data_IF_172990986262
#
_entry.id   IF_172990986262
#
_cell.length_a   1.000
_cell.length_b   1.000
_cell.length_c   1.000
_cell.angle_alpha   90.00
_cell.angle_beta   90.00
_cell.angle_gamma   90.00
#
_symmetry.space_group_name_H-M   'P 1'
#
loop_
_entity.id
_entity.type
_entity.pdbx_description
1 polymer ?
#
# COMPACT_ATOMS: atom_id res chain seq x y z
N UNK A 1 -2.97 1.40 16.49
CA UNK A 1 -3.80 0.48 14.68
C UNK A 1 -2.81 0.38 14.18
N UNK A 2 -1.83 -0.72 13.95
CA UNK A 2 -0.64 -1.36 13.20
C UNK A 2 -1.32 -1.52 11.58
N UNK A 3 -0.82 -1.09 11.09
CA UNK A 3 -0.95 -1.68 9.44
C UNK A 3 0.38 -2.81 8.71
N UNK A 4 -0.26 -4.31 9.22
CA UNK A 4 1.13 -5.22 8.89
C UNK A 4 1.16 -5.57 7.52
N UNK A 5 2.26 -5.47 7.27
CA UNK A 5 2.49 -6.30 6.07
C UNK A 5 3.36 -7.88 6.55
N UNK A 6 2.84 -8.91 6.17
CA UNK A 6 3.18 -10.15 6.09
C UNK A 6 4.07 -10.82 7.39
N UNK A 7 3.20 -11.82 8.48
CA UNK A 7 3.80 -12.72 8.87
C UNK A 7 5.10 -12.92 9.34
N UNK A 8 5.78 -12.19 10.48
CA UNK A 8 6.93 -12.26 10.93
C UNK A 8 6.81 -12.45 12.58
N UNK A 9 7.12 -13.06 13.16
CA UNK A 9 6.28 -13.66 14.57
C UNK A 9 4.92 -13.34 14.35
N UNK A 10 4.15 -14.68 14.38
CA UNK A 10 3.02 -14.98 15.07
C UNK A 10 3.41 -14.91 16.65
N UNK A 11 3.55 -13.70 17.10
CA UNK A 11 3.29 -13.58 18.80
C UNK A 11 2.03 -13.70 18.95
N UNK A 12 1.18 -14.27 19.99
CA UNK A 12 -0.11 -14.55 20.20
C UNK A 12 -1.19 -13.53 20.79
N UNK A 13 -0.06 -12.01 21.55
CA UNK A 13 -0.52 -11.29 22.27
C UNK A 13 -0.48 -10.06 21.18
N UNK A 14 -0.33 -10.15 19.97
CA UNK A 14 0.14 -8.62 19.53
C UNK A 14 -0.63 -9.16 18.24
N UNK A 15 -1.56 -8.00 17.70
CA UNK A 15 -1.62 -7.68 15.92
C UNK A 15 -3.27 -6.69 15.86
N UNK A 16 -3.53 -5.52 16.29
CA UNK A 16 -4.75 -4.84 15.83
C UNK A 16 -4.74 -4.28 14.24
N UNK A 17 -4.22 -5.25 13.24
CA UNK A 17 -4.09 -5.14 11.99
C UNK A 17 -5.30 -5.14 11.74
N UNK A 18 -5.25 -4.21 10.47
CA UNK A 18 -6.70 -3.78 9.79
C UNK A 18 -6.63 -3.64 8.38
N UNK A 19 -5.72 -4.64 7.50
CA UNK A 19 -5.17 -4.08 6.34
C UNK A 19 -4.24 -5.57 6.26
N UNK A 20 -4.18 -6.16 4.93
CA UNK A 20 -3.55 -7.17 4.20
C UNK A 20 -3.39 -7.22 2.79
N UNK A 21 -2.05 -6.98 2.01
CA UNK A 21 -2.09 -7.27 0.67
C UNK A 21 -0.73 -8.26 0.63
N UNK A 22 -0.67 -8.50 -0.59
CA UNK A 22 0.44 -9.01 -1.29
C UNK A 22 1.14 -7.91 -2.41
N UNK A 23 2.18 -7.91 -1.28
CA UNK A 23 2.92 -6.38 -2.17
C UNK A 23 3.83 -7.19 -3.26
N UNK A 24 3.52 -5.76 -4.59
CA UNK A 24 3.72 -6.47 -5.63
C UNK A 24 3.13 -7.46 -6.31
N UNK A 25 1.55 -7.64 -5.62
CA UNK A 25 0.58 -8.55 -6.14
C UNK A 25 -0.31 -7.94 -7.73
N UNK A 26 -0.09 -6.60 -7.61
CA UNK A 26 -0.99 -5.95 -8.67
C UNK A 26 -0.67 -7.08 -9.98
N UNK A 27 -2.07 -7.15 -11.06
CA UNK A 27 -1.61 -8.46 -12.63
C UNK A 27 -1.30 -9.36 -12.05
N UNK A 28 -0.63 -9.93 -10.79
CA UNK A 28 -0.42 -10.97 -10.88
C UNK A 28 -1.51 -12.17 -10.45
N UNK A 29 -1.08 -13.58 -11.13
CA UNK A 29 -2.10 -14.51 -11.13
C UNK A 29 -1.86 -15.13 -9.61
N UNK A 30 -3.61 -14.92 -8.61
CA UNK A 30 -3.16 -15.64 -7.86
C UNK A 30 -2.71 -14.67 -6.31
N UNK A 31 -1.80 -13.60 -6.76
CA UNK A 31 -1.89 -12.29 -5.79
C UNK A 31 -2.20 -10.90 -6.12
N UNK A 32 -3.33 -11.05 -6.75
CA UNK A 32 -3.86 -9.55 -6.80
C UNK A 32 -4.58 -9.55 -6.02
N UNK A 33 -4.35 -9.54 -4.39
CA UNK A 33 -5.39 -9.26 -3.28
C UNK A 33 -5.17 -8.12 -2.17
N UNK A 34 -6.21 -7.50 -1.77
CA UNK A 34 -6.31 -6.71 -0.49
C UNK A 34 -7.03 -6.85 0.13
N UNK A 35 -7.17 -6.88 1.58
CA UNK A 35 -8.47 -7.36 2.39
C UNK A 35 -8.23 -5.88 3.46
N UNK A 36 -8.93 -5.70 4.09
CA UNK A 36 -9.17 -4.87 4.77
C UNK A 36 -10.29 -5.25 6.06
N UNK A 37 -10.45 -4.65 7.32
CA UNK A 37 -10.86 -4.38 8.31
C UNK A 37 -11.50 -2.72 8.55
N UNK A 38 -12.94 -3.00 8.46
CA UNK A 38 -13.51 -1.42 8.65
C UNK A 38 -14.50 -1.44 10.36
N UNK A 39 -14.02 -0.48 10.55
CA UNK A 39 -14.87 -0.16 11.75
C UNK A 39 -16.19 0.64 11.40
N UNK A 40 -17.16 0.20 12.04
CA UNK A 40 -18.34 0.96 11.28
C UNK A 40 -18.69 2.34 12.13
N UNK A 41 -19.40 3.38 11.50
CA UNK A 41 -19.21 4.88 11.83
C UNK A 41 -17.84 5.54 11.29
N UNK A 42 -16.69 4.58 11.29
CA UNK A 42 -15.22 5.54 11.25
C UNK A 42 -14.96 5.58 9.60
N UNK A 43 -15.83 4.93 8.76
CA UNK A 43 -15.28 5.43 7.26
C UNK A 43 -13.87 4.78 6.95
N UNK A 44 -13.15 3.94 8.27
CA UNK A 44 -11.96 3.78 8.29
C UNK A 44 -11.27 3.04 7.19
N UNK A 45 -12.10 2.44 6.22
CA UNK A 45 -11.50 1.24 5.04
C UNK A 45 -11.51 2.11 3.99
N UNK A 46 -10.97 3.76 3.73
CA UNK A 46 -10.60 4.49 3.01
C UNK A 46 -9.42 4.17 2.38
N UNK A 47 -8.68 5.12 3.71
CA UNK A 47 -7.37 4.75 4.32
C UNK A 47 -6.80 3.72 3.91
N UNK A 48 -7.24 2.59 4.89
CA UNK A 48 -6.78 1.26 4.75
C UNK A 48 -6.55 0.64 3.68
N UNK A 49 -7.72 0.16 2.89
CA UNK A 49 -7.65 -0.09 1.47
C UNK A 49 -6.92 0.50 0.97
N UNK A 50 -6.84 2.03 0.64
CA UNK A 50 -5.47 2.94 -0.06
C UNK A 50 -3.99 2.45 -0.06
N UNK A 51 -3.79 2.03 1.50
CA UNK A 51 -2.33 1.96 1.66
C UNK A 51 -2.19 0.08 1.35
N UNK A 52 -3.23 -0.98 1.46
CA UNK A 52 -3.14 -2.24 1.10
C UNK A 52 -3.32 -2.40 -0.34
N UNK A 53 -3.89 -1.77 -1.55
CA UNK A 53 -3.83 -1.11 -2.55
C UNK A 53 -2.27 -0.52 -3.34
N UNK A 54 -1.54 -0.05 -2.30
CA UNK A 54 -0.63 0.73 -2.43
C UNK A 54 0.63 -0.37 -2.34
N UNK A 55 0.84 -1.12 -1.32
CA UNK A 55 1.57 -2.41 -1.26
C UNK A 55 0.72 -3.44 -2.78
N UNK A 56 0.25 -3.65 -3.17
CA UNK A 56 -0.36 -4.54 -4.19
C UNK A 56 0.70 -4.14 -5.04
N UNK A 57 0.71 -2.74 -5.10
CA UNK A 57 1.42 -1.44 -6.33
C UNK A 57 3.34 -1.53 -6.04
N UNK A 58 3.41 -2.70 -4.95
CA UNK A 58 4.99 -2.24 -4.98
C UNK A 58 5.87 -1.06 -3.84
N UNK A 59 4.69 -0.44 -3.30
CA UNK A 59 5.22 0.34 -2.04
C UNK A 59 5.83 -0.63 -0.83
N UNK A 60 6.33 0.07 0.20
CA UNK A 60 6.50 -0.52 1.51
C UNK A 60 6.16 0.68 2.59
N UNK A 61 6.41 0.15 3.64
CA UNK A 61 6.33 1.16 4.71
C UNK A 61 7.25 2.33 4.77
N UNK A 62 7.02 3.28 4.56
CA UNK A 62 7.76 4.71 5.39
C UNK A 62 8.61 4.62 6.39
N UNK A 63 9.67 4.85 6.86
CA UNK A 63 10.72 4.71 7.46
C UNK A 63 11.18 3.46 7.84
N UNK A 64 10.84 2.01 7.26
CA UNK A 64 11.48 1.54 7.52
C UNK A 64 12.30 0.99 5.69
N UNK A 65 13.56 0.61 6.27
CA UNK A 65 14.29 0.31 5.57
C UNK A 65 14.38 -1.35 4.76
N UNK A 66 13.43 -1.45 3.95
CA UNK A 66 12.93 -2.62 2.55
C UNK A 66 13.83 -2.78 1.96
N UNK A 67 14.93 -3.27 1.42
CA UNK A 67 15.32 -3.89 0.40
C UNK A 67 14.55 -4.50 -0.74
N UNK A 68 14.09 -2.73 -0.85
CA UNK A 68 13.44 -2.98 -2.82
C UNK A 68 14.66 -2.66 -3.63
N UNK A 69 14.39 -3.64 -4.63
CA UNK A 69 15.55 -3.20 -6.23
C UNK A 69 15.44 -1.70 -6.79
N UNK A 70 14.93 -0.81 -5.42
CA UNK A 70 14.38 0.57 -6.11
C UNK A 70 15.70 1.30 -5.92
N UNK A 71 15.63 2.48 -7.02
CA UNK A 71 17.03 2.99 -6.97
C UNK A 71 17.83 4.48 -5.86
N UNK A 72 16.31 4.03 -4.92
CA UNK A 72 16.77 4.90 -3.86
C UNK A 72 17.03 4.94 -2.35
N UNK A 73 18.02 5.51 -1.79
CA UNK A 73 18.41 5.10 -0.27
C UNK A 73 17.48 4.88 0.50
N UNK A 74 18.17 4.34 1.59
CA UNK A 74 16.72 3.69 2.77
C UNK A 74 16.70 4.83 3.13
N UNK A 75 17.38 5.43 3.64
CA UNK A 75 17.33 6.60 4.79
C UNK A 75 16.26 7.94 4.09
N UNK A 76 15.88 8.09 2.81
CA UNK A 76 15.59 8.92 2.42
C UNK A 76 14.03 9.04 2.28
N UNK A 77 13.71 7.69 2.94
CA UNK A 77 11.96 7.68 3.36
C UNK A 77 11.21 7.70 4.95
N UNK A 78 11.36 9.12 5.57
CA UNK A 78 11.26 9.39 6.69
C UNK A 78 9.59 8.82 6.80
N UNK A 79 9.23 8.27 8.40
CA UNK A 79 7.77 8.27 8.55
C UNK A 79 7.33 9.24 9.22
N UNK A 80 6.39 10.45 8.39
CA UNK A 80 5.58 11.50 8.77
C UNK A 80 4.50 11.10 8.70
N UNK A 81 4.26 10.36 8.80
CA UNK A 81 2.60 9.56 9.05
C UNK A 81 1.63 10.23 7.82
N UNK A 82 2.17 9.87 6.93
CA UNK A 82 2.12 9.55 5.33
C UNK A 82 1.34 8.01 5.40
N UNK A 83 0.23 8.13 4.54
CA UNK A 83 -0.63 6.73 4.23
C UNK A 83 0.14 5.99 4.48
N UNK A 84 1.29 5.11 3.86
CA UNK A 84 2.40 3.90 4.28
C UNK A 84 3.01 3.91 5.47
N UNK A 85 2.73 5.13 6.07
CA UNK A 85 3.24 4.38 7.48
C UNK A 85 3.21 3.31 8.48
N UNK A 86 3.71 2.33 9.02
CA UNK A 86 3.36 1.60 9.87
C UNK A 86 1.87 1.72 10.44
N UNK A 87 2.19 2.91 11.19
CA UNK A 87 1.04 3.48 12.11
C UNK A 87 0.19 4.09 11.07
N UNK A 88 -1.27 3.97 11.78
CA UNK A 88 -2.46 5.03 11.04
C UNK A 88 -2.59 5.75 11.49
N UNK A 89 -3.50 7.19 10.72
CA UNK A 89 -4.42 7.86 11.17
C UNK A 89 -2.92 9.16 11.21
N UNK A 90 -1.56 9.71 10.73
CA UNK A 90 -0.54 10.21 11.06
C UNK A 90 -1.30 11.34 10.36
N UNK A 91 -0.58 12.89 10.39
CA UNK A 91 -1.04 14.32 10.12
C UNK A 91 -1.33 14.04 8.69
N UNK A 92 -0.34 13.18 7.68
CA UNK A 92 -0.35 13.10 6.34
C UNK A 92 -1.11 11.89 5.70
N UNK A 93 -2.08 11.07 6.51
CA UNK A 93 -2.78 10.00 6.16
C UNK A 93 -3.42 9.81 5.21
N UNK A 94 -3.83 11.16 4.34
CA UNK A 94 -4.43 11.49 2.93
C UNK A 94 -3.27 11.68 1.90
N UNK A 95 -2.35 11.40 2.26
CA UNK A 95 -0.85 11.52 0.70
C UNK A 95 -0.04 10.81 1.08
N UNK A 96 0.29 10.05 -0.18
CA UNK A 96 1.46 9.08 -0.10
C UNK A 96 2.72 9.69 0.13
N UNK A 97 3.92 9.24 0.50
CA UNK A 97 5.25 9.61 0.40
C UNK A 97 5.75 10.15 -0.61
N UNK A 98 6.81 10.60 -1.18
CA UNK A 98 7.52 10.63 -2.52
C UNK A 98 8.09 9.41 -2.38
N UNK A 99 8.45 8.73 -1.36
CA UNK A 99 9.23 7.43 -1.58
C UNK A 99 8.13 6.32 -2.08
N UNK A 100 6.88 5.90 -1.35
CA UNK A 100 5.72 5.51 -2.09
C UNK A 100 5.57 5.87 -3.24
N UNK A 101 5.34 6.96 -3.80
CA UNK A 101 4.91 7.52 -5.00
C UNK A 101 6.21 6.98 -6.31
N UNK A 102 7.40 6.76 -5.71
CA UNK A 102 8.48 6.51 -6.48
C UNK A 102 9.00 4.91 -6.46
N UNK A 103 8.36 4.14 -5.49
CA UNK A 103 8.52 2.85 -5.62
C UNK A 103 6.96 2.47 -6.57
N UNK A 104 5.79 2.99 -6.33
CA UNK A 104 4.79 2.65 -7.66
C UNK A 104 4.79 2.57 -8.97
N UNK A 105 5.79 3.90 -9.02
CA UNK A 105 6.19 4.27 -10.18
C UNK A 105 7.38 3.56 -11.14
N UNK A 106 8.19 3.33 -10.24
CA UNK A 106 8.80 1.46 -10.56
C UNK A 106 8.48 0.57 -10.81
N UNK A 107 7.38 0.22 -9.96
CA UNK A 107 6.67 -0.96 -9.56
C UNK A 107 6.04 -1.29 -11.19
N UNK A 108 5.09 0.16 -11.58
CA UNK A 108 4.24 -0.34 -12.94
C UNK A 108 4.99 0.24 -14.44
N UNK A 109 6.03 0.67 -14.09
CA UNK A 109 7.00 0.96 -15.20
C UNK A 109 7.82 -0.70 -15.59
N UNK A 110 7.68 -1.26 -14.93
CA UNK A 110 7.80 -2.85 -14.86
C UNK A 110 6.76 -3.62 -15.20
N UNK A 111 5.70 -3.31 -14.99
CA UNK A 111 4.30 -4.15 -15.58
C UNK A 111 4.77 -4.35 -16.86
N UNK A 112 3.78 -4.96 -17.67
CA UNK A 112 3.29 -6.21 -19.17
C UNK A 112 2.44 -4.87 -19.39
N UNK A 113 2.45 -4.30 -20.94
CA UNK A 113 1.39 -3.45 -21.09
C UNK A 113 0.26 -3.95 -21.37
N UNK A 114 0.08 -5.29 -21.52
CA UNK A 114 -1.51 -5.80 -21.04
C UNK A 114 -2.05 -5.92 -19.56
N UNK A 115 -1.03 -5.27 -18.65
CA UNK A 115 -1.73 -5.11 -17.60
C UNK A 115 -1.79 -4.01 -17.32
N UNK A 116 -1.02 -2.86 -18.04
CA UNK A 116 -1.40 -1.19 -17.81
C UNK A 116 -2.93 -0.78 -18.53
N UNK A 117 -3.20 -1.82 -19.47
CA UNK A 117 -3.84 -1.21 -20.38
C UNK A 117 -5.46 -1.50 -19.39
N UNK A 118 -6.27 0.06 -19.69
CA UNK A 118 -7.70 0.14 -18.76
C UNK A 118 -8.70 -0.63 -19.74
N UNK A 119 -8.98 -1.88 -19.61
CA UNK A 119 -9.93 -2.62 -19.78
C UNK A 119 -11.64 -2.04 -19.82
N UNK A 120 -12.27 -1.22 -18.91
CA UNK A 120 -13.22 -0.63 -18.46
C UNK A 120 -13.19 0.60 -19.69
N UNK A 121 -14.77 0.18 -20.43
CA UNK A 121 -15.15 1.40 -21.90
C UNK A 121 -16.39 2.29 -20.96
N UNK A 122 -16.35 2.09 -19.42
CA UNK A 122 -17.03 3.25 -18.91
C UNK A 122 -16.79 4.15 -18.91
N UNK A 123 -17.29 5.38 -19.56
CA UNK A 123 -17.17 6.85 -19.22
C UNK A 123 -17.62 7.16 -18.14
N UNK A 124 -16.95 7.66 -16.91
CA UNK A 124 -17.38 8.05 -16.02
C UNK A 124 -17.67 9.48 -16.43
N UNK A 125 -18.84 10.45 -16.39
CA UNK A 125 -19.08 11.92 -16.97
C UNK A 125 -19.27 12.35 -15.10
N UNK A 126 -17.84 13.07 -14.94
CA UNK A 126 -17.72 13.84 -14.40
C UNK A 126 -18.81 14.94 -14.57
N UNK A 127 -19.78 14.86 -13.25
CA UNK A 127 -20.55 16.42 -13.12
C UNK A 127 -19.43 17.24 -12.24
#
# INVERSE_FOLDING_TARGET
MELADRFKHYDKDISDVKGVSEIGGFCSEGRRIAIVEDTPSTYSMIQLLAHELAHTLGATHDGFAHSTKTAMPMDACPNHGYMMSPSAYGINSGHFSNCSVIQIREFINNLSEDCRKVKSNIKINQT
#
